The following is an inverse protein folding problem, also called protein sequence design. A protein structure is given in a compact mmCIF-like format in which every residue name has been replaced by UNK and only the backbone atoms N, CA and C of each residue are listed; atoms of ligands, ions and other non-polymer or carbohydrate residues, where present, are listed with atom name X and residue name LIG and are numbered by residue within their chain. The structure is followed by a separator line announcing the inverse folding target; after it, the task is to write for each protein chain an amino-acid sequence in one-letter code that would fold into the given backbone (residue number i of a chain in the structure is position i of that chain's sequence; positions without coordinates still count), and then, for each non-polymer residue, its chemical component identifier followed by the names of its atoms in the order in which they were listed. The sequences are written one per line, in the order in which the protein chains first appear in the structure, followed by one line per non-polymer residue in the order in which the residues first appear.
data_IF_722493294021
#
_entry.id   IF_722493294021
#
_cell.length_a   1.000
_cell.length_b   1.000
_cell.length_c   1.000
_cell.angle_alpha   90.00
_cell.angle_beta   90.00
_cell.angle_gamma   90.00
#
_symmetry.space_group_name_H-M   'P 1'
#
loop_
_entity.id
_entity.type
_entity.pdbx_description
1 polymer ?
#
# COMPACT_ATOMS: atom_id res chain seq x y z
N UNK A 1 -1.92 12.21 15.01
CA UNK A 1 -2.11 11.46 16.03
C UNK A 1 -1.25 11.99 17.21
N UNK A 2 0.12 11.81 16.85
CA UNK A 2 1.00 12.31 18.04
C UNK A 2 0.85 14.03 18.42
N UNK A 3 0.16 14.77 17.90
CA UNK A 3 -0.29 16.10 18.00
C UNK A 3 -1.47 15.91 19.14
N UNK A 4 -2.71 14.68 19.02
CA UNK A 4 -3.68 14.80 19.81
C UNK A 4 -3.71 13.90 20.98
N UNK A 5 -2.11 12.68 21.06
CA UNK A 5 -1.66 12.67 22.51
C UNK A 5 -1.19 13.72 23.12
N UNK A 6 -0.21 14.85 22.26
CA UNK A 6 0.58 15.76 22.84
C UNK A 6 -0.59 17.20 23.71
N UNK A 7 -1.51 16.77 23.07
CA UNK A 7 -2.81 18.09 23.66
C UNK A 7 -3.69 17.18 24.50
N UNK A 8 -2.83 15.93 24.81
CA UNK A 8 -3.69 14.81 26.24
C UNK A 8 -5.26 14.47 25.86
N UNK A 9 -5.65 14.83 24.54
CA UNK A 9 -6.98 14.17 23.78
C UNK A 9 -7.16 12.60 23.83
N UNK A 10 -5.98 12.06 23.59
CA UNK A 10 -5.91 10.39 23.38
C UNK A 10 -4.50 9.79 24.36
N UNK A 11 -4.41 8.37 24.26
CA UNK A 11 -3.48 8.15 24.84
C UNK A 11 -2.97 7.20 23.30
N UNK A 12 -1.97 6.77 23.18
CA UNK A 12 -1.07 5.78 22.36
C UNK A 12 -1.61 3.98 22.93
N UNK A 13 -1.77 4.43 24.23
CA UNK A 13 -2.27 2.66 24.92
C UNK A 13 -3.66 2.87 25.02
N UNK A 14 -4.36 3.57 24.28
CA UNK A 14 -6.30 3.96 24.51
C UNK A 14 -6.59 2.78 23.95
N UNK A 15 -7.66 2.03 23.71
CA UNK A 15 -8.12 0.80 22.64
C UNK A 15 -9.00 2.00 21.93
N UNK A 16 -8.92 1.05 20.28
CA UNK A 16 -9.43 1.63 19.01
C UNK A 16 -11.11 2.00 19.31
N UNK A 17 -11.87 1.06 20.25
CA UNK A 17 -13.09 0.48 20.32
C UNK A 17 -13.42 1.43 21.35
N UNK A 18 -12.66 2.21 21.93
CA UNK A 18 -13.22 3.49 23.09
C UNK A 18 -13.47 4.65 21.76
N UNK A 19 -13.09 4.85 20.50
CA UNK A 19 -13.35 5.52 19.38
C UNK A 19 -14.51 5.19 18.27
N UNK A 20 -14.11 4.37 17.98
CA UNK A 20 -14.66 3.43 16.75
C UNK A 20 -15.24 2.54 17.59
N UNK A 21 -16.55 2.22 18.21
CA UNK A 21 -17.55 1.51 18.91
C UNK A 21 -17.59 0.31 17.60
N UNK A 22 -18.14 0.82 17.03
CA UNK A 22 -18.19 -0.13 16.15
C UNK A 22 -17.55 -0.65 14.49
N UNK A 23 -15.94 -0.69 14.51
CA UNK A 23 -14.90 -0.87 14.23
C UNK A 23 -14.58 -2.12 14.94
N UNK A 24 -14.75 -3.33 13.64
CA UNK A 24 -14.71 -5.11 14.40
C UNK A 24 -13.41 -5.83 13.63
N UNK A 25 -12.77 -6.45 13.91
CA UNK A 25 -11.63 -7.73 13.50
C UNK A 25 -12.45 -9.13 13.04
N UNK A 26 -12.04 -9.76 12.20
CA UNK A 26 -12.34 -11.13 12.72
C UNK A 26 -12.08 -11.75 13.79
N UNK A 27 -11.18 -11.76 14.86
CA UNK A 27 -10.94 -12.35 16.03
C UNK A 27 -11.72 -11.30 17.11
N UNK A 28 -12.42 -11.37 18.12
CA UNK A 28 -12.79 -10.62 19.15
C UNK A 28 -12.14 -9.88 20.33
N UNK A 29 -10.93 -10.68 20.05
CA UNK A 29 -9.87 -10.77 20.94
C UNK A 29 -8.67 -9.40 21.02
N UNK A 30 -8.72 -9.13 19.38
CA UNK A 30 -8.32 -8.60 18.82
C UNK A 30 -8.63 -7.20 18.72
N UNK A 31 -9.97 -7.46 17.92
CA UNK A 31 -10.92 -6.26 18.30
C UNK A 31 -10.85 -5.48 19.90
N UNK A 32 -11.04 -6.15 20.61
CA UNK A 32 -10.99 -5.78 22.09
C UNK A 32 -9.65 -4.58 22.67
N UNK A 33 -8.53 -5.38 22.11
CA UNK A 33 -7.26 -5.32 22.67
C UNK A 33 -6.47 -4.56 21.64
N UNK A 34 -7.04 -4.17 20.85
CA UNK A 34 -6.05 -2.93 19.56
C UNK A 34 -6.08 -1.65 20.22
N UNK A 35 -5.03 -1.07 20.32
CA UNK A 35 -4.67 0.26 21.11
C UNK A 35 -4.18 1.17 19.15
N UNK A 36 -4.10 2.50 20.24
CA UNK A 36 -3.68 3.48 18.94
C UNK A 36 -2.78 3.39 18.72
N UNK A 37 -1.85 2.79 19.36
CA UNK A 37 -0.64 2.71 18.87
C UNK A 37 -0.46 1.62 17.73
N UNK A 38 -0.97 0.72 18.03
CA UNK A 38 -0.93 -0.46 16.93
C UNK A 38 -1.80 -0.47 15.63
N UNK A 39 -2.15 0.64 15.13
CA UNK A 39 -2.50 1.28 14.26
C UNK A 39 -1.38 1.91 13.16
N UNK A 40 -0.21 2.06 13.85
CA UNK A 40 1.11 2.24 13.38
C UNK A 40 2.00 1.73 13.09
N UNK A 41 2.31 0.46 13.82
CA UNK A 41 3.03 -0.78 13.55
C UNK A 41 2.90 -2.09 13.10
N UNK A 42 1.50 -2.20 12.44
CA UNK A 42 1.90 -3.60 11.51
C UNK A 42 1.68 -4.71 12.49
N UNK A 43 1.54 -4.77 13.51
CA UNK A 43 1.52 -5.66 14.48
C UNK A 43 0.48 -6.28 14.76
N UNK A 44 -0.56 -5.99 14.59
CA UNK A 44 -2.08 -7.05 14.60
C UNK A 44 -2.10 -8.19 14.30
N UNK A 45 -1.50 -8.68 13.49
CA UNK A 45 -1.70 -9.89 12.68
C UNK A 45 -2.64 -10.13 11.58
N UNK A 46 -3.54 -9.21 11.27
CA UNK A 46 -4.47 -9.63 10.49
C UNK A 46 -3.77 -9.40 8.72
N UNK A 47 -4.14 -10.26 8.13
CA UNK A 47 -3.48 -10.18 6.92
C UNK A 47 -3.45 -8.91 5.73
N UNK A 48 -2.78 -9.02 4.98
CA UNK A 48 -3.08 -7.95 4.01
C UNK A 48 -4.44 -7.63 3.20
N UNK A 49 -5.22 -6.45 3.15
CA UNK A 49 -6.92 -6.36 2.54
C UNK A 49 -6.49 -5.23 1.58
N UNK A 50 -5.57 -5.09 0.78
CA UNK A 50 -5.02 -3.88 -0.25
C UNK A 50 -6.26 -3.97 -1.06
N UNK A 51 -6.79 -5.24 -1.88
CA UNK A 51 -7.90 -5.29 -2.68
C UNK A 51 -8.78 -4.64 -2.17
N UNK A 52 -9.64 -3.97 -1.22
CA UNK A 52 -10.49 -3.19 -0.77
C UNK A 52 -10.35 -1.82 -1.33
N UNK A 53 -9.06 -1.18 -1.72
CA UNK A 53 -8.71 -0.06 -3.06
C UNK A 53 -8.26 -0.09 -3.75
N UNK A 54 -7.98 -1.08 -3.78
CA UNK A 54 -7.10 -1.60 -5.43
C UNK A 54 -7.91 -2.01 -6.31
N UNK A 55 -9.19 -2.85 -6.12
CA UNK A 55 -9.85 -3.44 -6.98
C UNK A 55 -11.80 -2.88 -6.59
N UNK A 56 -11.93 -2.05 -5.97
CA UNK A 56 -12.82 -1.63 -5.35
C UNK A 56 -13.34 0.10 -5.11
N UNK A 57 -14.12 0.87 -5.47
CA UNK A 57 -14.09 2.46 -5.27
C UNK A 57 -15.47 2.14 -3.97
N UNK A 58 -14.83 1.96 -2.98
CA UNK A 58 -16.14 1.99 -2.15
C UNK A 58 -15.41 2.92 -0.54
N UNK A 59 -16.40 3.71 0.27
CA UNK A 59 -16.06 4.28 1.19
C UNK A 59 -15.24 3.82 2.21
N UNK A 60 -14.64 4.78 2.99
CA UNK A 60 -13.11 3.94 3.83
C UNK A 60 -14.17 3.51 4.92
N UNK A 61 -15.40 3.56 5.50
CA UNK A 61 -15.96 3.27 6.38
C UNK A 61 -16.68 1.70 5.91
N UNK A 62 -16.68 1.19 4.60
CA UNK A 62 -17.08 0.51 4.39
C UNK A 62 -16.03 -1.00 3.88
N UNK A 63 -14.53 -0.41 3.44
CA UNK A 63 -13.77 -0.62 4.01
C UNK A 63 -12.95 -1.60 5.38
N UNK A 64 -13.68 -0.15 6.22
CA UNK A 64 -12.82 -0.35 7.41
C UNK A 64 -14.10 -1.75 8.16
N UNK A 65 -15.16 -1.69 7.87
CA UNK A 65 -16.42 -2.52 7.95
C UNK A 65 -16.02 -4.00 7.66
N UNK A 66 -15.55 -3.97 6.59
CA UNK A 66 -15.14 -5.08 5.54
C UNK A 66 -13.69 -6.20 6.34
N UNK A 67 -13.12 -5.22 7.45
CA UNK A 67 -11.51 -5.88 7.81
C UNK A 67 -12.00 -6.86 8.98
N UNK A 68 -13.17 -6.78 9.47
CA UNK A 68 -13.97 -7.92 10.34
C UNK A 68 -13.77 -9.78 9.79
N UNK A 69 -14.01 -9.80 8.45
CA UNK A 69 -14.01 -10.77 7.33
C UNK A 69 -12.67 -11.52 7.15
N UNK A 70 -11.34 -10.43 7.23
CA UNK A 70 -10.35 -10.78 7.01
C UNK A 70 -9.63 -11.55 7.98
N UNK A 71 -9.18 -12.79 7.32
CA UNK A 71 -8.66 -13.85 8.67
C UNK A 71 -7.36 -13.18 9.36
N UNK A 72 -7.06 -13.32 10.27
CA UNK A 72 -5.95 -13.30 11.02
C UNK A 72 -4.81 -14.45 10.71
N UNK A 73 -3.42 -14.03 9.97
CA UNK A 73 -2.38 -14.75 10.00
C UNK A 73 -1.31 -15.00 11.50
N UNK A 74 -1.19 -14.11 12.24
CA UNK A 74 -0.83 -14.11 13.55
C UNK A 74 -1.63 -12.99 14.44
N UNK A 75 -1.20 -13.82 15.63
CA UNK A 75 -1.79 -13.18 16.81
C UNK A 75 -1.57 -12.00 17.16
N UNK A 76 -2.36 -11.14 17.78
CA UNK A 76 -1.63 -9.63 17.94
C UNK A 76 -0.68 -9.50 18.83
N UNK A 77 0.27 -8.32 18.52
CA UNK A 77 1.61 -8.17 18.46
C UNK A 77 2.71 -9.34 18.44
N UNK A 78 2.49 -10.33 17.47
CA UNK A 78 3.06 -11.61 17.52
C UNK A 78 4.53 -11.71 16.09
N UNK A 79 4.06 -10.47 15.09
CA UNK A 79 4.75 -10.66 14.39
C UNK A 79 4.43 -9.28 13.51
N UNK A 80 4.76 -9.51 12.62
CA UNK A 80 4.41 -8.31 11.53
C UNK A 80 3.50 -8.44 9.88
N UNK A 81 2.67 -7.82 9.33
CA UNK A 81 1.96 -7.76 8.26
C UNK A 81 1.39 -6.14 7.87
N UNK A 82 1.81 -6.15 6.69
CA UNK A 82 2.04 -4.64 6.41
C UNK A 82 0.58 -4.19 5.75
N UNK A 83 -0.74 -3.51 6.53
CA UNK A 83 -1.76 -2.93 6.25
C UNK A 83 -2.61 -1.69 6.17
N UNK A 84 -2.27 -1.40 5.23
CA UNK A 84 -2.85 0.20 5.00
C UNK A 84 -4.02 0.61 5.49
N UNK A 85 -4.90 -0.29 5.76
CA UNK A 85 -6.19 -0.02 6.64
C UNK A 85 -6.35 0.44 7.88
N UNK A 86 -4.98 0.24 8.51
CA UNK A 86 -5.34 0.38 10.17
C UNK A 86 -4.96 1.93 9.85
N UNK A 87 -3.85 2.53 9.32
CA UNK A 87 -3.69 4.29 8.52
C UNK A 87 -5.05 4.54 8.15
N UNK A 88 -5.94 4.05 7.85
CA UNK A 88 -7.43 4.86 7.19
C UNK A 88 -7.89 4.60 8.90
N UNK A 89 -8.03 3.90 9.70
CA UNK A 89 -8.82 3.85 10.71
C UNK A 89 -8.27 4.87 11.74
N UNK A 90 -7.21 5.47 11.42
CA UNK A 90 -6.22 5.95 12.12
C UNK A 90 -6.73 7.42 12.14
N UNK A 91 -7.07 7.68 10.55
CA UNK A 91 -7.57 8.97 10.29
C UNK A 91 -9.17 8.92 10.63
N UNK A 92 -10.37 7.70 10.75
CA UNK A 92 -11.30 7.70 11.57
C UNK A 92 -11.15 8.29 12.75
N UNK A 93 -9.76 7.78 13.40
CA UNK A 93 -9.97 8.35 15.17
C UNK A 93 -9.79 9.42 15.12
N UNK A 94 -8.38 10.51 14.60
CA UNK A 94 -8.35 11.67 14.42
C UNK A 94 -9.23 12.43 14.01
N UNK A 95 -10.31 12.61 13.08
CA UNK A 95 -11.48 12.67 12.89
C UNK A 95 -12.32 13.02 14.36
N UNK A 96 -12.59 11.80 14.60
CA UNK A 96 -13.86 11.76 16.02
C UNK A 96 -12.90 12.17 16.89
N UNK A 97 -11.92 12.16 17.03
CA UNK A 97 -11.39 13.17 18.22
C UNK A 97 -10.68 14.64 18.37
N UNK A 98 -10.55 14.98 16.93
CA UNK A 98 -10.61 16.37 16.68
C UNK A 98 -11.48 17.50 16.31
N UNK A 99 -12.77 16.26 16.30
CA UNK A 99 -13.82 17.09 15.07
C UNK A 99 -13.35 17.61 14.01
N UNK A 100 -12.26 17.39 13.32
CA UNK A 100 -12.28 17.60 11.74
C UNK A 100 -11.95 16.38 10.95
N UNK A 101 -12.19 16.83 9.52
CA UNK A 101 -12.16 15.88 8.68
C UNK A 101 -10.36 15.53 8.58
N UNK A 102 -9.98 14.39 8.64
CA UNK A 102 -8.43 14.17 9.01
C UNK A 102 -7.44 15.37 7.60
N UNK A 103 -8.00 15.55 6.30
CA UNK A 103 -7.50 16.30 5.42
C UNK A 103 -7.59 17.62 5.81
N UNK A 104 -8.96 18.33 6.59
CA UNK A 104 -8.43 19.34 7.39
C UNK A 104 -7.80 19.50 8.21
N UNK A 105 -7.68 18.66 9.11
CA UNK A 105 -6.17 18.44 10.42
C UNK A 105 -5.21 18.70 10.13
N UNK A 106 -4.39 17.74 8.70
CA UNK A 106 -3.36 17.83 8.60
C UNK A 106 -2.77 19.17 7.48
N UNK A 107 -4.12 19.75 6.91
CA UNK A 107 -4.03 20.96 6.31
C UNK A 107 -3.21 21.95 7.45
N UNK A 108 -4.14 21.94 8.62
CA UNK A 108 -4.27 23.02 9.80
C UNK A 108 -2.90 22.93 10.28
N UNK A 109 -2.85 21.65 11.01
CA UNK A 109 -1.64 21.61 11.82
C UNK A 109 -0.33 21.31 11.44
N UNK A 110 -0.37 20.72 9.96
CA UNK A 110 1.07 20.74 9.52
C UNK A 110 1.48 21.00 8.39
N UNK A 111 0.81 21.34 7.11
CA UNK A 111 1.23 21.68 5.68
C UNK A 111 1.02 23.15 5.89
N UNK A 112 0.09 24.25 6.58
CA UNK A 112 0.19 25.69 7.05
C UNK A 112 1.69 25.90 7.75
N UNK A 113 1.33 25.43 8.74
CA UNK A 113 2.76 25.90 9.91
C UNK A 113 4.14 26.07 9.11
N UNK A 114 4.10 24.43 8.43
CA UNK A 114 5.13 24.47 7.38
C UNK A 114 5.76 25.27 6.25
N UNK A 115 4.59 26.07 5.91
CA UNK A 115 4.38 26.40 4.59
C UNK A 115 4.82 25.81 3.39
N UNK A 116 3.79 24.48 3.26
CA UNK A 116 4.09 23.72 2.99
C UNK A 116 2.85 23.72 1.63
N UNK A 117 2.81 25.14 0.72
CA UNK A 117 1.82 25.38 0.22
C UNK A 117 1.66 24.48 -1.28
N UNK A 118 2.39 24.18 -1.77
CA UNK A 118 2.05 22.81 -2.58
C UNK A 118 1.66 21.36 -2.83
N UNK A 119 1.98 21.18 -1.50
CA UNK A 119 1.16 19.44 -0.74
C UNK A 119 -0.63 20.04 -0.41
N UNK A 120 -1.58 18.86 -0.92
CA UNK A 120 -2.34 18.59 -0.47
C UNK A 120 -3.01 16.74 0.08
N UNK A 121 -3.91 17.09 0.96
CA UNK A 121 -3.98 15.72 1.18
C UNK A 121 -4.66 14.68 0.30
N UNK A 122 -5.38 15.52 -0.62
CA UNK A 122 -5.55 14.79 -2.19
C UNK A 122 -5.65 15.35 -3.24
N UNK A 123 -5.26 14.55 -4.08
CA UNK A 123 -4.90 15.00 -5.34
C UNK A 123 -6.05 16.10 -5.95
N UNK A 124 -7.49 16.07 -5.53
CA UNK A 124 -8.56 16.98 -5.75
C UNK A 124 -8.41 18.00 -5.05
N UNK A 125 -7.35 18.65 -4.25
CA UNK A 125 -7.52 19.68 -4.14
C UNK A 125 -6.07 20.54 -4.22
N UNK A 126 -4.79 19.84 -5.10
CA UNK A 126 -4.32 20.63 -5.85
C UNK A 126 -4.45 21.53 -6.79
N UNK A 127 -3.92 22.94 -6.55
CA UNK A 127 -4.67 24.08 -7.04
C UNK A 127 -3.41 24.51 -8.39
N UNK A 128 -2.59 23.91 -8.43
CA UNK A 128 -1.02 24.16 -9.49
C UNK A 128 -1.57 22.87 -10.69
N UNK A 129 -1.05 23.42 -11.83
CA UNK A 129 -1.19 22.54 -13.29
C UNK A 129 -0.39 22.19 -13.38
N UNK A 130 0.93 22.66 -12.48
CA UNK A 130 1.92 21.25 -12.24
C UNK A 130 2.09 20.33 -11.84
N UNK A 131 1.41 19.24 -12.12
CA UNK A 131 1.28 18.43 -11.74
C UNK A 131 1.86 16.74 -12.64
N UNK A 132 2.13 16.21 -11.81
CA UNK A 132 3.39 15.13 -12.62
C UNK A 132 2.34 13.76 -13.36
N UNK A 133 2.76 13.33 -14.64
CA UNK A 133 1.77 12.24 -15.22
C UNK A 133 2.74 10.64 -14.68
N UNK A 134 1.62 9.81 -13.84
CA UNK A 134 2.32 8.54 -13.63
C UNK A 134 2.50 8.07 -15.25
N UNK A 135 3.50 7.24 -14.70
CA UNK A 135 3.86 6.17 -16.22
C UNK A 135 3.89 4.24 -16.13
N UNK A 136 3.73 3.88 -16.59
CA UNK A 136 4.00 2.37 -16.71
C UNK A 136 4.30 1.66 -17.94
N UNK A 137 5.12 0.75 -17.29
CA UNK A 137 5.54 -0.31 -18.58
C UNK A 137 4.88 -1.77 -18.69
N UNK A 138 4.22 -1.59 -20.19
CA UNK A 138 3.62 -2.16 -20.64
C UNK A 138 3.64 -2.71 -21.98
N UNK A 139 4.04 -3.66 -22.16
CA UNK A 139 4.88 -4.92 -23.26
C UNK A 139 5.86 -3.80 -23.44
N UNK A 140 7.06 -3.88 -22.49
CA UNK A 140 8.15 -3.57 -22.58
C UNK A 140 8.62 -1.82 -23.34
N UNK A 141 7.10 -1.02 -22.99
CA UNK A 141 7.09 0.03 -23.37
C UNK A 141 6.90 1.06 -21.97
N UNK A 142 7.22 2.17 -21.99
CA UNK A 142 6.99 3.16 -20.67
C UNK A 142 6.06 4.03 -21.81
N UNK A 143 4.58 4.04 -20.88
CA UNK A 143 3.72 5.22 -21.63
C UNK A 143 3.02 5.48 -20.00
N UNK A 144 2.80 6.68 -20.50
CA UNK A 144 1.97 7.30 -19.13
C UNK A 144 0.31 6.74 -19.19
N UNK A 145 -0.36 6.73 -17.76
CA UNK A 145 -1.30 6.23 -17.52
C UNK A 145 -2.47 7.33 -16.96
N UNK A 146 -3.32 6.79 -16.19
CA UNK A 146 -4.65 7.45 -16.18
C UNK A 146 -3.86 7.17 -14.19
N UNK A 147 -4.40 8.48 -13.48
CA UNK A 147 -4.38 8.32 -12.22
C UNK A 147 -5.52 7.83 -11.52
N UNK A 148 -4.55 6.96 -10.30
CA UNK A 148 -6.09 5.77 -9.93
C UNK A 148 -6.15 6.24 -8.97
N UNK A 149 -7.47 6.23 -8.01
CA UNK A 149 -7.97 6.39 -7.38
C UNK A 149 -7.21 5.95 -5.62
N UNK A 150 -7.03 7.12 -5.45
CA UNK A 150 -6.46 7.37 -3.90
C UNK A 150 -7.58 7.84 -2.91
N UNK A 151 -8.44 8.70 -3.20
CA UNK A 151 -9.41 8.98 -2.31
C UNK A 151 -9.53 7.84 -0.72
N UNK A 152 -9.97 6.73 -1.02
CA UNK A 152 -10.18 5.97 -0.16
C UNK A 152 -8.97 5.71 0.88
N UNK A 153 -8.39 5.54 0.93
CA UNK A 153 -7.05 5.35 1.68
C UNK A 153 -6.69 6.73 2.20
N UNK A 154 -7.47 7.82 2.06
CA UNK A 154 -6.53 8.84 2.65
C UNK A 154 -5.81 9.14 2.91
N UNK A 155 -5.95 8.78 4.50
CA UNK A 155 -4.64 8.96 5.79
C UNK A 155 -3.34 7.96 5.84
N UNK A 156 -3.66 7.06 4.86
CA UNK A 156 -2.60 6.33 4.76
C UNK A 156 -1.67 6.38 3.50
N UNK A 157 -1.96 7.25 1.82
CA UNK A 157 -1.78 7.13 1.34
C UNK A 157 -1.35 8.20 0.40
N UNK A 158 -2.67 9.17 0.46
CA UNK A 158 -3.38 10.15 -0.60
C UNK A 158 -2.63 11.66 -0.65
N UNK A 159 -1.87 11.69 0.34
CA UNK A 159 -0.81 12.93 0.26
C UNK A 159 -0.24 13.46 -1.39
N UNK A 160 0.16 14.52 -1.72
CA UNK A 160 0.17 14.80 -2.65
C UNK A 160 1.21 16.24 -2.57
N UNK A 161 2.61 16.07 -2.74
CA UNK A 161 3.59 17.32 -2.24
C UNK A 161 4.35 17.83 -3.86
N UNK A 162 5.20 18.77 -3.06
CA UNK A 162 6.48 18.59 -3.92
C UNK A 162 7.99 18.66 -3.47
N UNK A 163 8.96 18.84 -4.06
CA UNK A 163 10.18 18.05 -3.37
C UNK A 163 10.47 19.45 -2.47
N UNK A 164 10.26 20.74 -2.63
CA UNK A 164 10.66 21.69 -2.10
C UNK A 164 9.70 21.58 -0.44
N UNK A 165 8.39 21.68 -0.86
CA UNK A 165 7.28 21.36 0.71
C UNK A 165 8.03 19.92 1.34
N UNK A 166 8.67 19.08 0.86
CA UNK A 166 8.51 18.05 1.68
C UNK A 166 10.52 18.37 2.28
N UNK A 167 11.23 19.15 1.52
CA UNK A 167 12.39 19.27 2.15
C UNK A 167 12.15 20.22 3.34
N UNK A 168 11.07 21.39 3.95
CA UNK A 168 10.37 21.78 4.82
C UNK A 168 9.79 20.80 5.88
N UNK A 169 9.16 19.98 5.40
CA UNK A 169 9.09 19.06 6.24
C UNK A 169 10.21 18.11 6.87
N UNK A 170 11.27 17.70 6.00
CA UNK A 170 12.35 16.46 6.45
C UNK A 170 13.13 17.20 7.09
N UNK A 171 13.42 18.72 7.38
CA UNK A 171 14.15 19.99 7.94
C UNK A 171 13.58 19.94 9.69
N UNK A 172 12.31 20.14 9.69
CA UNK A 172 11.41 19.81 10.82
C UNK A 172 11.08 18.40 11.57
N UNK A 173 11.83 17.54 11.36
CA UNK A 173 11.81 16.22 11.54
C UNK A 173 12.74 15.94 11.44
N UNK A 174 14.10 16.16 11.16
CA UNK A 174 15.08 16.33 11.26
C UNK A 174 15.68 17.02 12.60
N UNK A 175 15.19 17.88 12.74
CA UNK A 175 15.32 19.22 14.32
C UNK A 175 14.49 18.26 15.10
N UNK A 176 14.10 17.63 15.50
CA UNK A 176 13.12 17.12 16.21
C UNK A 176 11.50 18.33 16.57
N UNK A 177 11.54 17.92 15.37
CA UNK A 177 9.93 18.43 14.85
C UNK A 177 9.85 19.87 14.86
N UNK A 178 10.89 20.65 15.02
CA UNK A 178 11.08 22.55 15.41
C UNK A 178 10.88 22.70 13.89
N UNK A 179 10.37 24.12 13.86
CA UNK A 179 10.14 24.75 12.85
C UNK A 179 10.18 26.27 13.26
N UNK A 180 10.12 27.78 12.59
CA UNK A 180 10.59 28.39 12.87
C UNK A 180 9.03 29.64 13.47
N UNK A 181 7.78 28.71 13.33
CA UNK A 181 7.01 29.19 14.13
C UNK A 181 6.99 28.14 15.71
N UNK A 182 7.41 27.28 16.04
CA UNK A 182 7.53 26.65 17.47
C UNK A 182 8.09 25.20 16.93
N UNK A 183 6.85 23.93 17.42
CA UNK A 183 6.95 23.12 17.50
C UNK A 183 5.91 21.99 16.69
N UNK A 184 6.27 20.67 16.06
CA UNK A 184 4.73 20.16 15.39
C UNK A 184 4.30 19.19 17.09
N UNK A 185 5.69 18.29 17.58
CA UNK A 185 5.60 17.87 18.61
C UNK A 185 6.23 18.13 20.00
N UNK A 186 5.90 17.40 20.94
CA UNK A 186 6.74 17.40 21.92
C UNK A 186 8.06 16.27 21.77
N UNK A 187 9.03 17.07 22.66
CA UNK A 187 10.43 15.83 22.52
C UNK A 187 9.94 14.60 23.01
N UNK A 188 9.33 13.87 23.44
CA UNK A 188 8.72 12.71 23.80
C UNK A 188 8.32 11.74 22.90
N UNK A 189 7.54 12.51 22.48
CA UNK A 189 6.65 12.00 21.15
C UNK A 189 6.98 11.79 19.91
N UNK A 190 7.71 12.94 19.33
CA UNK A 190 8.58 12.94 18.34
C UNK A 190 9.91 11.78 18.61
N UNK A 191 10.61 11.81 19.85
CA UNK A 191 11.61 10.71 20.09
C UNK A 191 10.83 9.33 19.63
N UNK A 192 9.66 9.32 20.22
CA UNK A 192 8.98 7.76 20.25
C UNK A 192 8.00 7.45 18.97
N UNK A 193 8.12 8.32 18.07
CA UNK A 193 7.85 7.98 16.60
C UNK A 193 8.98 7.41 15.66
N UNK A 194 10.31 7.48 16.60
CA UNK A 194 11.65 6.80 16.11
C UNK A 194 11.91 5.59 16.60
N UNK A 195 11.45 5.17 18.07
CA UNK A 195 11.55 3.60 18.62
C UNK A 195 11.64 2.48 18.15
N UNK A 196 12.31 1.73 17.62
CA UNK A 196 12.12 0.73 17.07
C UNK A 196 11.22 0.14 17.80
N UNK A 197 10.21 -0.40 17.33
CA UNK A 197 8.65 -1.29 18.25
C UNK A 197 8.41 -2.74 17.79
N UNK A 198 8.52 -3.04 16.15
CA UNK A 198 7.91 -4.68 15.71
C UNK A 198 9.29 -5.06 14.95
N UNK A 199 9.64 -6.00 15.38
CA UNK A 199 10.52 -6.64 14.35
C UNK A 199 10.06 -6.68 13.01
N UNK A 200 10.84 -6.62 11.73
CA UNK A 200 10.47 -6.43 10.48
C UNK A 200 10.91 -7.76 9.71
N UNK A 201 10.10 -9.56 9.51
CA UNK A 201 11.02 -10.48 9.13
C UNK A 201 11.42 -10.38 8.00
N UNK A 202 12.74 -11.00 7.49
CA UNK A 202 13.38 -10.17 5.96
C UNK A 202 12.39 -10.61 4.98
N UNK A 203 11.56 -12.01 4.91
CA UNK A 203 10.33 -11.82 3.95
C UNK A 203 9.38 -10.73 3.96
N UNK A 204 9.54 -9.83 4.88
CA UNK A 204 8.40 -8.59 4.94
C UNK A 204 9.24 -7.54 4.42
N UNK A 205 10.78 -7.63 4.17
CA UNK A 205 11.58 -6.36 4.04
C UNK A 205 12.06 -6.05 2.73
N UNK A 206 12.42 -4.92 2.46
CA UNK A 206 12.75 -5.05 1.02
C UNK A 206 14.27 -5.65 0.26
N UNK A 207 13.72 -6.13 -0.62
CA UNK A 207 15.14 -7.16 -1.08
C UNK A 207 16.41 -6.04 -0.92
N UNK A 208 16.52 -5.01 -0.91
CA UNK A 208 18.07 -4.42 -0.52
C UNK A 208 18.14 -4.44 0.56
N UNK A 209 17.72 -5.28 1.38
CA UNK A 209 18.64 -6.25 2.73
C UNK A 209 19.49 -7.09 2.13
N UNK A 210 19.53 -7.67 0.88
CA UNK A 210 20.56 -8.15 0.16
C UNK A 210 21.85 -7.90 -0.41
N UNK A 211 21.81 -6.28 -0.52
CA UNK A 211 23.00 -5.67 -0.40
C UNK A 211 23.59 -4.56 0.41
N UNK A 212 22.81 -4.54 1.45
CA UNK A 212 23.33 -3.82 2.88
C UNK A 212 23.54 -4.50 4.07
N UNK A 213 22.92 -5.75 4.28
CA UNK A 213 23.10 -6.70 4.93
C UNK A 213 23.00 -6.63 6.54
N UNK A 214 22.02 -5.60 6.85
CA UNK A 214 21.23 -5.12 8.22
C UNK A 214 21.26 -5.99 9.13
N UNK A 215 22.04 -5.76 10.45
CA UNK A 215 21.98 -6.63 11.54
C UNK A 215 20.15 -6.39 11.74
N UNK A 216 19.59 -5.82 11.76
CA UNK A 216 18.62 -5.56 12.56
C UNK A 216 17.29 -5.53 11.59
N UNK A 217 16.08 -5.56 11.50
CA UNK A 217 15.07 -4.63 10.63
C UNK A 217 13.89 -4.49 11.63
N UNK A 218 12.93 -3.08 11.66
CA UNK A 218 12.73 -2.67 12.34
C UNK A 218 11.37 -1.58 11.68
N UNK A 219 10.11 -1.65 12.50
CA UNK A 219 9.19 -0.60 11.97
C UNK A 219 8.81 0.02 13.16
N UNK A 220 8.96 1.03 13.28
CA UNK A 220 8.49 2.62 14.21
C UNK A 220 7.07 2.75 13.76
N UNK A 221 6.57 4.35 14.09
CA UNK A 221 5.46 4.84 14.00
C UNK A 221 5.34 5.43 12.68
N UNK A 222 5.14 4.82 11.85
CA UNK A 222 5.29 4.91 9.99
C UNK A 222 6.45 4.87 9.25
N UNK A 223 7.77 3.92 10.20
CA UNK A 223 9.08 3.86 9.90
C UNK A 223 9.65 2.66 9.76
N UNK A 224 10.28 2.46 8.37
CA UNK A 224 10.55 0.98 8.33
C UNK A 224 12.44 1.95 8.85
N UNK A 225 12.99 0.88 9.37
CA UNK A 225 14.18 1.09 10.22
C UNK A 225 15.17 -0.20 10.03
N UNK A 226 16.46 0.12 9.58
CA UNK A 226 17.95 -0.42 9.77
C UNK A 226 19.14 -0.22 10.22
N UNK A 227 19.31 -0.96 10.38
CA UNK A 227 21.06 -0.19 10.48
C UNK A 227 22.22 -0.44 8.96
N UNK A 228 22.97 0.37 8.70
CA UNK A 228 23.84 0.36 7.64
C UNK A 228 24.91 1.36 7.80
N UNK A 229 26.00 0.40 7.69
CA UNK A 229 27.26 0.38 8.22
C UNK A 229 27.65 1.36 9.39
N UNK A 230 26.42 0.52 10.63
CA UNK A 230 26.74 0.91 11.48
C UNK A 230 25.85 1.98 12.33
N UNK A 231 25.18 2.77 11.20
CA UNK A 231 24.27 3.88 11.13
C UNK A 231 22.86 3.26 11.30
N UNK A 232 22.02 3.79 12.19
CA UNK A 232 20.21 3.62 12.03
C UNK A 232 19.99 4.23 11.21
N UNK A 233 19.57 4.09 9.91
CA UNK A 233 18.34 5.04 8.62
C UNK A 233 16.92 4.38 9.45
N UNK A 234 16.23 5.61 9.25
CA UNK A 234 14.73 5.62 9.00
C UNK A 234 14.56 6.14 7.95
N UNK A 235 13.57 5.28 7.17
CA UNK A 235 12.63 5.25 5.90
C UNK A 235 11.98 4.96 5.76
N UNK A 236 11.01 5.28 4.94
CA UNK A 236 9.61 5.07 4.00
C UNK A 236 8.96 5.09 2.48
N UNK A 237 8.52 4.08 1.98
CA UNK A 237 8.72 4.07 0.45
C UNK A 237 7.05 3.88 0.50
N UNK A 238 6.28 4.42 -0.74
CA UNK A 238 5.20 4.43 -1.18
C UNK A 238 5.04 4.13 -3.12
N UNK A 239 4.15 3.36 -3.19
CA UNK A 239 3.92 3.24 -4.58
C UNK A 239 1.74 3.33 -4.58
N UNK A 240 1.95 4.13 -5.78
CA UNK A 240 0.80 3.69 -6.53
C UNK A 240 1.25 3.74 -8.26
N UNK A 241 -0.18 3.27 -8.83
CA UNK A 241 0.50 2.91 -9.82
C UNK A 241 0.91 4.41 -10.79
N UNK A 242 2.10 4.13 -10.84
CA UNK A 242 3.05 4.89 -12.06
C UNK A 242 3.31 5.48 -11.28
N UNK A 243 3.26 5.95 -10.13
CA UNK A 243 3.97 6.54 -9.05
C UNK A 243 4.94 6.03 -7.77
N UNK A 244 6.14 6.40 -7.46
CA UNK A 244 7.05 5.86 -6.36
C UNK A 244 6.98 7.59 -5.98
N UNK A 245 7.62 7.01 -4.26
CA UNK A 245 8.50 7.94 -3.49
C UNK A 245 9.66 6.85 -2.47
N UNK A 246 10.13 8.04 -1.78
CA UNK A 246 10.93 7.30 -0.73
C UNK A 246 11.02 8.44 0.31
N UNK A 247 10.95 8.42 1.33
CA UNK A 247 11.50 9.24 2.23
C UNK A 247 12.43 8.69 3.30
N UNK A 248 14.15 9.20 3.77
CA UNK A 248 15.20 8.26 4.42
C UNK A 248 15.25 9.94 4.73
N UNK A 249 16.17 8.87 6.65
CA UNK A 249 17.05 9.97 7.17
C UNK A 249 18.35 9.37 7.93
N UNK A 250 19.26 9.39 7.97
CA UNK A 250 20.29 9.19 8.75
C UNK A 250 20.67 10.32 9.84
N UNK A 251 19.67 9.46 11.35
CA UNK A 251 19.90 11.11 12.02
C UNK A 251 21.07 11.25 12.72
N UNK A 252 22.54 10.71 12.95
CA UNK A 252 23.63 10.74 13.31
C UNK A 252 24.03 12.08 12.84
N UNK A 253 23.46 12.28 11.37
CA UNK A 253 24.33 13.16 10.66
C UNK A 253 23.46 14.45 10.08
N UNK A 254 22.03 14.59 10.80
CA UNK A 254 20.72 15.43 10.47
C UNK A 254 20.52 15.21 8.98
N UNK A 255 20.83 14.25 8.09
CA UNK A 255 20.77 13.69 6.57
C UNK A 255 19.45 13.69 6.17
N UNK A 256 18.83 14.23 5.54
CA UNK A 256 17.41 13.46 4.54
C UNK A 256 17.64 13.55 3.68
N UNK A 257 16.56 12.67 2.64
CA UNK A 257 16.55 12.26 1.38
C UNK A 257 15.19 12.41 1.24
N UNK A 258 15.07 12.97 0.10
CA UNK A 258 13.22 12.30 -0.62
C UNK A 258 13.65 12.58 -1.94
N UNK A 259 12.76 11.46 -2.45
CA UNK A 259 12.67 11.14 -4.11
C UNK A 259 11.27 10.94 -4.43
N UNK A 260 10.93 11.64 -5.31
CA UNK A 260 10.07 11.23 -6.57
C UNK A 260 10.05 10.66 -7.70
N UNK A 261 9.30 9.89 -7.85
CA UNK A 261 9.22 8.99 -9.35
C UNK A 261 7.93 8.94 -9.84
N UNK A 262 7.70 9.10 -10.74
CA UNK A 262 6.61 8.89 -11.61
C UNK A 262 6.38 8.00 -12.91
N UNK A 263 7.14 6.61 -12.42
CA UNK A 263 7.13 5.40 -13.17
C UNK A 263 7.10 4.55 -11.52
N UNK A 264 6.16 3.66 -12.25
CA UNK A 264 5.94 2.38 -11.24
C UNK A 264 7.13 1.86 -11.06
N UNK A 265 7.12 1.20 -9.55
CA UNK A 265 7.89 0.51 -8.96
C UNK A 265 9.30 0.46 -9.40
N UNK A 266 9.90 2.21 -9.34
CA UNK A 266 10.87 2.67 -9.92
C UNK A 266 11.98 1.96 -8.54
N UNK A 267 12.39 1.42 -8.74
CA UNK A 267 13.18 0.83 -7.10
C UNK A 267 14.80 1.41 -7.52
N UNK A 268 15.21 2.26 -8.14
CA UNK A 268 16.24 3.32 -8.23
C UNK A 268 15.72 4.40 -7.20
N UNK A 269 14.63 4.43 -6.51
CA UNK A 269 14.66 5.47 -5.37
C UNK A 269 15.36 4.89 -4.12
N UNK A 270 15.76 3.69 -3.99
CA UNK A 270 16.34 3.33 -2.97
C UNK A 270 17.99 3.01 -3.69
N UNK A 271 18.49 2.99 -4.63
CA UNK A 271 20.11 3.49 -4.57
C UNK A 271 20.15 4.73 -4.54
N UNK A 272 18.97 5.68 -5.00
CA UNK A 272 19.54 6.62 -5.09
C UNK A 272 19.62 7.38 -3.40
N UNK A 273 18.78 6.58 -1.91
CA UNK A 273 18.91 6.82 -0.82
C UNK A 273 20.05 6.53 -0.33
N UNK A 274 20.70 5.48 -0.75
CA UNK A 274 21.77 4.76 -0.39
C UNK A 274 22.90 5.44 -1.02
N UNK A 275 22.89 6.00 -2.21
CA UNK A 275 23.78 6.59 -2.74
C UNK A 275 24.17 8.24 -1.85
N UNK A 276 22.91 8.57 -1.78
CA UNK A 276 23.44 10.42 -0.75
C UNK A 276 23.67 9.80 0.82
N UNK A 277 23.68 9.10 1.16
CA UNK A 277 24.04 8.92 2.76
C UNK A 277 25.69 7.91 2.83
N UNK A 278 25.63 7.64 1.41
CA UNK A 278 27.64 7.39 1.05
C UNK A 278 28.16 8.66 1.16
N UNK A 279 27.63 9.64 -0.22
CA UNK A 279 28.45 10.85 -0.93
C UNK A 279 28.06 11.58 0.57
N UNK A 280 27.51 11.82 1.26
CA UNK A 280 27.37 12.92 1.75
C UNK A 280 27.37 12.59 3.50
N UNK A 281 27.43 11.40 3.66
CA UNK A 281 28.15 11.11 5.17
C UNK A 281 28.91 10.16 5.71
N UNK A 282 29.26 9.15 4.85
CA UNK A 282 29.73 7.84 4.74
C UNK A 282 30.69 7.68 4.31
N UNK A 283 31.66 8.52 3.36
CA UNK A 283 32.44 7.96 2.26
C UNK A 283 31.89 6.68 1.73
N UNK A 284 30.84 6.23 1.27
CA UNK A 284 31.28 5.22 0.49
C UNK A 284 31.15 5.23 -1.19
N UNK A 285 31.27 4.40 -1.28
CA UNK A 285 32.02 4.11 -3.33
C UNK A 285 31.18 2.76 -3.74
N UNK A 286 30.00 2.29 -3.22
CA UNK A 286 29.53 1.48 -3.98
C UNK A 286 28.73 2.17 -5.04
N UNK A 287 28.74 1.16 -6.00
CA UNK A 287 28.05 1.38 -7.71
C UNK A 287 26.71 1.15 -7.36
N UNK A 288 25.77 1.13 -6.34
CA UNK A 288 24.44 1.17 -6.34
C UNK A 288 23.72 1.22 -7.22
N UNK A 289 23.92 1.85 -8.61
CA UNK A 289 23.26 1.76 -9.32
C UNK A 289 23.54 0.61 -10.04
N UNK A 290 25.05 -0.26 -10.55
CA UNK A 290 25.32 -1.34 -11.15
C UNK A 290 24.50 -2.49 -10.18
N UNK A 291 24.47 -2.33 -8.37
CA UNK A 291 24.07 -3.76 -7.70
C UNK A 291 22.86 -3.47 -7.74
N UNK A 292 21.77 -2.60 -8.09
CA UNK A 292 20.16 -2.62 -7.74
C UNK A 292 20.27 -3.34 -9.12
N UNK A 293 20.30 -2.67 -10.49
CA UNK A 293 20.33 -3.83 -11.64
C UNK A 293 20.67 -4.28 -11.82
N UNK A 294 20.97 -5.06 -11.27
CA UNK A 294 21.95 -6.65 -10.85
C UNK A 294 20.61 -7.44 -9.96
N UNK A 295 20.32 -6.88 -8.61
CA UNK A 295 19.63 -7.66 -7.87
C UNK A 295 18.01 -7.83 -8.60
N UNK A 296 17.64 -5.98 -9.25
CA UNK A 296 16.26 -6.01 -9.85
C UNK A 296 15.88 -7.07 -10.82
N UNK A 297 17.54 -6.84 -11.87
CA UNK A 297 16.87 -8.06 -13.00
C UNK A 297 17.43 -9.33 -12.59
N UNK A 298 17.36 -9.68 -11.93
CA UNK A 298 17.43 -11.22 -11.02
C UNK A 298 15.64 -11.43 -10.91
N UNK A 299 15.23 -10.31 -9.72
CA UNK A 299 13.90 -10.67 -9.80
C UNK A 299 12.86 -10.75 -10.57
N UNK A 300 13.01 -9.74 -11.72
CA UNK A 300 12.19 -9.36 -12.47
C UNK A 300 12.34 -10.18 -13.41
N UNK A 301 13.19 -11.18 -14.15
CA UNK A 301 13.71 -12.84 -14.76
C UNK A 301 12.99 -13.36 -14.15
N UNK A 302 13.08 -13.38 -12.84
CA UNK A 302 12.28 -15.02 -11.97
C UNK A 302 11.09 -14.84 -12.32
N UNK A 303 10.29 -13.13 -12.04
CA UNK A 303 8.89 -12.88 -12.19
C UNK A 303 8.31 -13.32 -14.02
N UNK A 304 9.24 -13.06 -14.84
CA UNK A 304 8.91 -13.38 -16.37
C UNK A 304 9.24 -14.83 -16.48
N UNK A 305 10.24 -15.70 -15.68
CA UNK A 305 10.15 -17.08 -15.66
C UNK A 305 8.81 -17.65 -15.14
N UNK A 306 8.08 -17.23 -14.08
CA UNK A 306 6.90 -17.67 -13.59
C UNK A 306 5.95 -17.44 -14.27
N UNK A 307 5.81 -16.04 -15.39
CA UNK A 307 4.82 -15.80 -15.99
C UNK A 307 4.62 -17.19 -17.28
N UNK A 308 5.87 -17.54 -18.08
CA UNK A 308 6.37 -18.17 -18.84
C UNK A 308 6.15 -19.87 -18.83
N UNK A 309 6.38 -19.88 -17.48
CA UNK A 309 5.90 -21.56 -16.82
C UNK A 309 4.29 -22.22 -16.66
N UNK A 310 3.41 -20.92 -15.93
CA UNK A 310 2.35 -20.31 -16.10
C UNK A 310 1.27 -20.68 -17.50
N UNK A 311 2.31 -19.72 -18.46
CA UNK A 311 1.67 -19.57 -19.69
C UNK A 311 1.79 -21.40 -20.23
N UNK A 312 3.03 -22.08 -19.82
CA UNK A 312 3.28 -23.56 -20.55
C UNK A 312 2.62 -24.68 -19.66
N UNK A 313 1.85 -24.05 -18.92
CA UNK A 313 0.74 -25.48 -18.51
C UNK A 313 -0.41 -25.84 -19.19
N UNK A 314 -0.77 -24.19 -20.04
CA UNK A 314 -1.78 -24.43 -20.78
C UNK A 314 -1.94 -25.55 -21.37
N UNK A 315 -3.61 -26.28 -21.10
CA UNK A 315 -3.90 -27.47 -21.96
C UNK A 315 -4.36 -27.02 -22.90
N UNK A 316 -4.09 -27.45 -23.96
CA UNK A 316 -4.15 -26.88 -25.73
C UNK A 316 -5.44 -27.78 -25.96
N UNK A 317 -6.43 -27.64 -27.09
CA UNK A 317 -7.21 -28.09 -27.50
C UNK A 317 -8.44 -29.23 -26.51
N UNK A 318 -8.59 -28.22 -25.46
CA UNK A 318 -9.65 -27.94 -24.51
C UNK A 318 -10.95 -27.27 -25.06
N UNK A 319 -12.15 -27.66 -24.27
CA UNK A 319 -13.50 -26.96 -25.03
C UNK A 319 -14.08 -26.50 -23.29
N UNK A 320 -14.49 -25.12 -22.73
CA UNK A 320 -15.26 -25.35 -21.58
C UNK A 320 -16.26 -26.37 -21.83
N UNK A 321 -16.72 -26.78 -20.12
CA UNK A 321 -17.57 -27.96 -20.10
C UNK A 321 -19.31 -27.85 -20.40
N UNK A 322 -19.88 -26.30 -20.43
CA UNK A 322 -21.18 -25.64 -20.65
C UNK A 322 -21.00 -24.66 -22.10
N UNK A 323 -21.79 -24.05 -22.31
CA UNK A 323 -22.16 -23.25 -22.93
C UNK A 323 -21.58 -21.40 -22.73
N UNK A 324 -20.79 -21.15 -23.21
CA UNK A 324 -20.22 -19.68 -22.74
C UNK A 324 -21.93 -18.71 -22.01
N UNK A 325 -22.79 -18.80 -22.10
CA UNK A 325 -24.14 -18.67 -21.10
C UNK A 325 -24.70 -18.88 -20.01
N UNK A 326 -23.65 -19.86 -19.83
CA UNK A 326 -24.08 -20.43 -18.40
C UNK A 326 -23.10 -20.24 -17.90
N UNK A 327 -21.60 -19.59 -18.04
CA UNK A 327 -21.07 -18.81 -17.19
C UNK A 327 -21.50 -17.58 -16.57
N UNK A 328 -22.12 -16.89 -17.40
CA UNK A 328 -22.35 -15.43 -17.35
C UNK A 328 -23.77 -15.33 -15.80
N UNK A 329 -23.81 -13.92 -15.23
CA UNK A 329 -24.02 -14.27 -13.88
C UNK A 329 -23.47 -13.04 -12.75
N UNK A 330 -24.24 -12.94 -11.55
CA UNK A 330 -23.46 -12.46 -10.55
C UNK A 330 -22.90 -13.37 -9.55
N UNK A 331 -21.79 -13.14 -9.36
CA UNK A 331 -20.88 -13.74 -8.29
C UNK A 331 -20.13 -12.97 -6.98
N UNK A 332 -20.53 -13.22 -5.89
CA UNK A 332 -20.60 -12.31 -4.54
C UNK A 332 -19.63 -12.86 -3.50
N UNK A 333 -18.97 -12.44 -2.57
CA UNK A 333 -18.39 -12.61 -1.27
C UNK A 333 -18.67 -11.57 -0.40
N UNK A 334 -18.70 -11.69 0.89
CA UNK A 334 -19.17 -10.64 1.78
C UNK A 334 -17.90 -9.76 1.51
N UNK A 335 -16.85 -9.76 1.54
CA UNK A 335 -15.45 -9.53 1.71
C UNK A 335 -14.80 -8.53 0.30
N UNK A 336 -14.83 -9.80 -0.47
CA UNK A 336 -14.50 -9.17 -2.27
C UNK A 336 -15.54 -8.32 -2.76
N UNK A 337 -16.80 -8.40 -2.34
CA UNK A 337 -18.17 -7.65 -3.37
C UNK A 337 -18.50 -8.31 -4.30
N UNK A 338 -19.11 -7.98 -5.26
CA UNK A 338 -19.68 -8.71 -6.27
C UNK A 338 -19.44 -8.44 -8.03
N UNK A 339 -18.68 -9.75 -8.21
CA UNK A 339 -17.89 -9.57 -9.80
C UNK A 339 -19.42 -9.77 -10.34
N UNK A 340 -19.71 -9.33 -11.84
CA UNK A 340 -20.73 -9.59 -13.04
C UNK A 340 -20.25 -9.96 -14.32
N UNK A 341 -20.25 -10.86 -14.39
CA UNK A 341 -19.62 -11.85 -15.64
C UNK A 341 -20.99 -11.94 -16.80
N UNK A 342 -20.76 -11.31 -18.00
CA UNK A 342 -22.05 -11.00 -19.16
C UNK A 342 -20.93 -11.26 -20.37
N UNK A 343 -22.06 -11.67 -21.18
CA UNK A 343 -21.63 -12.48 -22.85
C UNK A 343 -20.98 -11.18 -23.71
N UNK A 344 -20.23 -10.57 -24.14
CA UNK A 344 -19.92 -9.83 -25.20
C UNK A 344 -18.83 -9.85 -26.38
N UNK A 345 -19.69 -10.19 -27.40
CA UNK A 345 -18.90 -10.53 -28.80
C UNK A 345 -18.71 -12.24 -28.89
N UNK A 346 -18.85 -13.03 -28.22
CA UNK A 346 -18.64 -14.79 -27.96
C UNK A 346 -17.39 -14.52 -27.07
N UNK A 347 -17.24 -13.52 -26.09
CA UNK A 347 -16.19 -13.73 -24.56
C UNK A 347 -16.65 -13.15 -23.49
N UNK A 348 -16.48 -13.68 -22.55
CA UNK A 348 -17.15 -13.50 -21.31
C UNK A 348 -16.02 -12.00 -20.51
N UNK A 349 -16.70 -11.34 -20.17
CA UNK A 349 -16.63 -9.81 -19.67
C UNK A 349 -16.90 -9.66 -18.38
N UNK A 350 -15.47 -9.89 -17.46
CA UNK A 350 -15.77 -9.83 -16.16
C UNK A 350 -15.50 -7.91 -15.72
N UNK A 351 -17.07 -8.10 -14.66
CA UNK A 351 -16.68 -6.81 -14.02
C UNK A 351 -16.67 -7.00 -12.83
N UNK A 352 -15.47 -5.85 -12.69
CA UNK A 352 -15.06 -6.20 -10.96
C UNK A 352 -15.61 -5.17 -10.26
N UNK A 353 -17.06 -4.99 -9.15
CA UNK A 353 -17.12 -4.39 -8.31
C UNK A 353 -17.41 -2.70 -9.13
N UNK A 354 -17.54 -2.94 -10.44
CA UNK A 354 -17.67 -1.31 -11.42
C UNK A 354 -16.67 -0.89 -11.27
N UNK A 355 -15.52 -1.09 -11.11
CA UNK A 355 -14.02 -0.53 -10.74
C UNK A 355 -13.38 -1.10 -11.90
N UNK A 356 -12.76 -2.03 -12.50
CA UNK A 356 -12.40 -2.92 -13.53
C UNK A 356 -12.73 -3.95 -14.08
N UNK A 357 -12.10 -3.88 -15.56
CA UNK A 357 -12.95 -5.51 -16.58
C UNK A 357 -11.91 -5.78 -16.83
N UNK A 358 -11.99 -6.91 -17.00
CA UNK A 358 -11.14 -7.49 -18.23
C UNK A 358 -12.13 -8.36 -19.52
N UNK A 359 -11.44 -8.66 -20.51
CA UNK A 359 -12.21 -9.76 -21.60
C UNK A 359 -11.14 -11.01 -21.06
N UNK A 360 -12.33 -12.04 -20.95
CA UNK A 360 -11.70 -13.33 -20.24
C UNK A 360 -12.41 -14.30 -21.87
N UNK A 361 -11.02 -14.42 -22.33
CA UNK A 361 -10.97 -16.16 -23.82
C UNK A 361 -11.00 -17.20 -23.10
N UNK A 362 -11.42 -18.13 -23.66
CA UNK A 362 -11.14 -19.52 -23.19
C UNK A 362 -9.38 -19.78 -22.80
N UNK A 363 -9.09 -20.10 -21.41
CA UNK A 363 -7.98 -20.77 -21.61
C UNK A 363 -7.72 -22.38 -21.68
N UNK A 364 -8.15 -22.95 -20.78
CA UNK A 364 -8.49 -24.34 -20.76
C UNK A 364 -9.62 -24.79 -19.80
N UNK A 365 -10.32 -26.09 -20.17
CA UNK A 365 -11.42 -26.42 -19.18
C UNK A 365 -12.21 -25.13 -19.33
N UNK A 366 -12.51 -24.83 -17.61
CA UNK A 366 -13.34 -23.95 -17.15
C UNK A 366 -12.68 -22.85 -16.73
N UNK A 367 -11.32 -23.02 -17.13
CA UNK A 367 -10.17 -21.60 -16.85
C UNK A 367 -10.57 -20.61 -17.89
N UNK A 368 -10.80 -19.67 -17.78
CA UNK A 368 -11.02 -18.09 -18.92
C UNK A 368 -9.66 -17.01 -17.83
N UNK A 369 -9.03 -16.53 -19.42
CA UNK A 369 -7.86 -15.85 -18.78
C UNK A 369 -7.63 -14.72 -20.40
N UNK A 370 -7.58 -13.65 -19.95
CA UNK A 370 -7.67 -12.28 -20.85
C UNK A 370 -7.32 -10.71 -20.28
N UNK A 371 -7.10 -10.24 -20.81
CA UNK A 371 -6.19 -8.67 -20.30
C UNK A 371 -7.12 -7.85 -19.62
N UNK A 372 -7.17 -7.12 -18.73
CA UNK A 372 -7.88 -6.23 -17.72
C UNK A 372 -8.15 -4.60 -18.97
N UNK A 373 -9.00 -4.17 -18.94
CA UNK A 373 -9.12 -2.82 -19.59
C UNK A 373 -8.38 -1.96 -19.25
N UNK A 374 -7.53 -1.60 -18.37
CA UNK A 374 -6.44 -0.92 -18.13
C UNK A 374 -5.35 -2.21 -17.82
N UNK A 375 -4.62 -2.12 -18.91
CA UNK A 375 -3.48 -2.85 -19.85
C UNK A 375 -2.12 -3.51 -18.60
N UNK A 376 -2.19 -2.45 -17.79
CA UNK A 376 -0.90 -1.90 -16.93
C UNK A 376 -1.43 -2.94 -15.93
N UNK A 377 -2.39 -3.35 -15.96
CA UNK A 377 -2.45 -4.64 -14.71
C UNK A 377 -2.55 -6.35 -15.33
N UNK A 378 -2.10 -6.04 -16.48
CA UNK A 378 -1.62 -7.16 -17.16
C UNK A 378 -3.27 -8.34 -17.44
N UNK A 379 -3.18 -9.56 -17.02
CA UNK A 379 -3.76 -10.61 -17.76
C UNK A 379 -4.91 -11.16 -16.21
N UNK A 380 -6.10 -11.03 -16.40
CA UNK A 380 -6.74 -11.73 -15.12
C UNK A 380 -6.84 -13.21 -15.74
N UNK A 381 -7.48 -14.16 -14.62
CA UNK A 381 -7.27 -15.42 -14.43
C UNK A 381 -8.88 -15.69 -13.90
N UNK A 382 -9.65 -16.41 -14.42
CA UNK A 382 -10.85 -16.90 -13.77
C UNK A 382 -11.02 -18.07 -14.26
N UNK A 383 -11.44 -19.29 -13.09
CA UNK A 383 -11.21 -20.69 -12.97
C UNK A 383 -13.02 -20.97 -12.14
N UNK A 384 -13.84 -21.28 -12.99
CA UNK A 384 -14.95 -21.58 -12.94
C UNK A 384 -15.28 -23.07 -12.33
N UNK A 385 -15.82 -23.45 -11.20
CA UNK A 385 -16.44 -24.41 -10.32
C UNK A 385 -17.99 -25.04 -10.60
N UNK A 386 -17.93 -26.01 -11.21
CA UNK A 386 -19.45 -26.50 -10.99
C UNK A 386 -19.65 -27.26 -9.67
N UNK A 387 -20.81 -27.21 -9.44
CA UNK A 387 -21.35 -28.10 -8.39
C UNK A 387 -21.95 -29.88 -9.09
N UNK A 388 -22.27 -30.86 -8.11
CA UNK A 388 -22.36 -31.65 -8.58
C UNK A 388 -24.02 -31.99 -9.52
N UNK A 389 -24.50 -31.07 -9.74
CA UNK A 389 -25.75 -31.30 -11.15
C UNK A 389 -25.02 -30.58 -12.07
N UNK A 390 -23.54 -30.49 -12.48
CA UNK A 390 -23.25 -29.33 -13.41
C UNK A 390 -23.37 -27.87 -14.07
N UNK A 391 -23.93 -27.17 -13.01
CA UNK A 391 -24.16 -25.84 -12.63
C UNK A 391 -22.98 -25.29 -12.50
N UNK A 392 -22.65 -23.76 -12.95
CA UNK A 392 -21.52 -22.96 -12.10
C UNK A 392 -22.48 -22.42 -11.06
N UNK A 393 -21.52 -22.87 -10.11
CA UNK A 393 -21.51 -22.11 -8.36
C UNK A 393 -20.94 -21.26 -7.51
N UNK A 394 -19.79 -21.56 -8.64
CA UNK A 394 -18.38 -20.76 -8.01
C UNK A 394 -17.44 -19.93 -9.53
N UNK A 395 -16.62 -19.12 -8.97
CA UNK A 395 -15.15 -18.85 -9.46
C UNK A 395 -14.05 -18.53 -8.16
N UNK A 396 -13.12 -18.93 -8.63
CA UNK A 396 -12.06 -18.52 -8.34
C UNK A 396 -10.95 -17.87 -9.02
N UNK A 397 -11.26 -16.25 -8.82
CA UNK A 397 -10.79 -14.80 -9.59
C UNK A 397 -9.24 -14.89 -8.63
N UNK A 398 -8.22 -14.95 -9.34
CA UNK A 398 -7.12 -14.98 -8.90
C UNK A 398 -7.31 -14.94 -7.45
N UNK A 399 -7.77 -16.23 -6.48
CA UNK A 399 -7.53 -16.38 -5.67
C UNK A 399 -8.63 -15.97 -4.67
N UNK A 400 -9.42 -15.20 -5.11
CA UNK A 400 -10.53 -15.04 -4.65
C UNK A 400 -11.92 -15.65 -5.02
N UNK A 401 -12.71 -16.66 -4.22
CA UNK A 401 -13.37 -17.41 -3.96
C UNK A 401 -14.69 -16.30 -4.05
N UNK A 402 -16.10 -16.58 -5.06
CA UNK A 402 -17.23 -15.43 -5.43
C UNK A 402 -18.22 -16.98 -5.31
N UNK A 403 -19.30 -16.97 -4.98
CA UNK A 403 -20.24 -17.90 -4.88
C UNK A 403 -21.53 -16.97 -6.24
N UNK A 404 -21.88 -17.85 -6.90
CA UNK A 404 -22.74 -17.46 -7.85
C UNK A 404 -24.40 -16.96 -7.43
#
# INVERSE_FOLDING_TARGET
MGMLVDEGKIKWEDRVIDYLPEYQLYDPTTTRELRILDLFLHNSGVGNADYLWTFMDIPAKEMLDRMRLVKPSYSLRSSFIYQNLFYVAAGEVIEKVSGKPWEAFIQEKIFTPLGMNRTAPKRKYIKDNNQVVPHYEVNKKIKPITYTQDHAIGSAGSVWSSAEDMAKWMICMLDSSKYAGGRLLKPATWAKMFKPATLVPDAEFYPTQQLTHPNWTTYALGWFQQDYKGKKINFHTGSLAGLTAIHAQLPDYKLGIYVFGNFDHAEVRHALMYKAFDWFALDGTTDWNKDFLNLYSKIFAKVEKGEKDFEAKRVMNTSPSLPLADYTGKYSDPLYGEFEITLKDNTLLIDLNHFEKAMLEHWHYNTFRGPYEKDWYGKATANFILDATGKVSKIDFEGMELTK
#
